data_IF_696297777460
#
_entry.id   IF_696297777460
#
_cell.length_a   1.000
_cell.length_b   1.000
_cell.length_c   1.000
_cell.angle_alpha   90.00
_cell.angle_beta   90.00
_cell.angle_gamma   90.00
#
_symmetry.space_group_name_H-M   'P 1'
#
loop_
_entity.id
_entity.type
_entity.pdbx_description
1 polymer ?
#
# COMPACT_ATOMS: atom_id res chain seq x y z
N UNK A 1 -9.91 5.95 3.98
CA UNK A 1 -8.63 6.88 4.71
C UNK A 1 -7.87 7.24 3.82
N UNK A 2 -6.85 8.44 4.42
CA UNK A 2 -5.38 8.81 4.18
C UNK A 2 -4.51 6.90 3.35
N UNK A 3 -4.73 6.17 4.43
CA UNK A 3 -3.87 5.07 3.91
C UNK A 3 -4.37 4.91 2.85
N UNK A 4 -5.68 4.06 2.64
CA UNK A 4 -5.96 3.93 0.86
C UNK A 4 -5.69 4.23 0.10
N UNK A 5 -5.77 5.82 0.02
CA UNK A 5 -5.31 6.69 -0.81
C UNK A 5 -4.29 6.51 -1.28
N UNK A 6 -2.89 6.87 -0.18
CA UNK A 6 -1.52 6.52 -0.10
C UNK A 6 -1.40 5.08 -0.96
N UNK A 7 -2.18 3.98 -0.55
CA UNK A 7 -1.87 2.69 -1.14
C UNK A 7 -2.07 2.60 -2.32
N UNK A 8 -3.58 3.20 -2.88
CA UNK A 8 -4.05 3.29 -4.11
C UNK A 8 -3.07 4.12 -4.96
N UNK A 9 -2.67 5.64 -4.87
CA UNK A 9 -1.70 6.13 -5.54
C UNK A 9 -0.34 5.37 -5.89
N UNK A 10 0.35 4.80 -4.95
CA UNK A 10 1.63 4.45 -4.86
C UNK A 10 1.62 2.95 -5.74
N UNK A 11 0.32 2.15 -5.61
CA UNK A 11 0.07 0.73 -6.65
C UNK A 11 -0.09 1.30 -7.86
N UNK A 12 -0.77 2.42 -8.23
CA UNK A 12 -1.15 2.96 -9.39
C UNK A 12 0.45 3.59 -10.20
N UNK A 13 1.08 3.89 -9.28
CA UNK A 13 3.01 4.29 -9.87
C UNK A 13 3.47 2.77 -10.26
N UNK A 14 3.27 2.02 -9.36
CA UNK A 14 4.04 0.54 -9.86
C UNK A 14 3.75 -0.09 -10.95
N UNK A 15 2.00 0.22 -11.14
CA UNK A 15 1.31 -0.49 -12.43
C UNK A 15 1.91 -0.43 -13.45
N UNK A 16 2.01 0.79 -13.25
CA UNK A 16 2.81 1.95 -14.63
C UNK A 16 4.07 1.55 -15.04
N UNK A 17 3.47 0.51 -16.64
CA UNK A 17 5.01 0.19 -16.62
C UNK A 17 6.14 1.30 -16.78
N UNK A 18 5.74 2.43 -17.77
CA UNK A 18 6.58 3.75 -17.88
C UNK A 18 7.54 4.10 -17.03
N UNK A 19 6.51 4.43 -15.85
CA UNK A 19 7.27 4.88 -14.58
C UNK A 19 8.53 3.78 -14.08
N UNK A 20 8.04 2.49 -14.16
CA UNK A 20 8.87 1.28 -13.42
C UNK A 20 10.23 1.31 -14.21
N UNK A 21 10.02 1.82 -15.94
CA UNK A 21 10.91 1.73 -16.56
C UNK A 21 12.09 2.96 -16.79
N UNK A 22 11.39 4.20 -16.60
CA UNK A 22 12.16 5.70 -16.21
C UNK A 22 12.59 6.29 -14.80
N UNK A 23 11.94 5.70 -13.96
CA UNK A 23 12.34 5.62 -12.05
C UNK A 23 13.74 4.80 -12.16
N UNK A 24 14.54 6.11 -10.86
CA UNK A 24 15.27 4.73 -10.55
C UNK A 24 15.20 3.65 -10.15
N UNK A 25 15.83 2.58 -9.84
CA UNK A 25 15.54 1.37 -9.34
C UNK A 25 15.47 1.14 -7.84
N UNK A 26 16.36 2.00 -7.08
CA UNK A 26 16.06 2.51 -5.49
C UNK A 26 14.27 3.47 -5.15
N UNK A 27 14.15 4.09 -6.43
CA UNK A 27 12.90 4.78 -5.68
C UNK A 27 11.88 3.48 -6.09
N UNK A 28 12.19 2.55 -7.40
CA UNK A 28 11.02 1.66 -7.44
C UNK A 28 10.89 0.58 -6.40
N UNK A 29 11.99 0.01 -5.64
CA UNK A 29 11.92 -0.56 -4.64
C UNK A 29 11.45 -0.20 -3.75
N UNK A 30 12.04 1.42 -3.38
CA UNK A 30 11.29 1.78 -1.97
C UNK A 30 9.54 2.30 -2.30
N UNK A 31 9.02 2.55 -3.36
CA UNK A 31 7.99 2.12 -3.91
C UNK A 31 7.42 0.85 -3.28
N UNK A 32 7.95 -0.27 -3.53
CA UNK A 32 7.35 -1.33 -3.47
C UNK A 32 7.30 -1.84 -1.74
N UNK A 33 8.43 -1.58 -1.24
CA UNK A 33 8.28 -1.46 -0.03
C UNK A 33 7.44 -0.84 1.09
N UNK A 34 7.66 0.24 0.50
CA UNK A 34 5.97 1.39 1.18
C UNK A 34 4.49 0.69 0.81
N UNK A 35 4.97 -0.02 -0.27
CA UNK A 35 3.34 -0.83 -0.58
C UNK A 35 2.89 -1.39 0.51
N UNK A 36 3.81 -2.54 0.47
CA UNK A 36 3.49 -4.07 1.06
C UNK A 36 3.51 -3.51 2.64
N UNK A 37 4.27 -2.65 3.23
CA UNK A 37 4.62 -2.07 4.46
C UNK A 37 3.18 -1.30 4.78
N UNK A 38 2.42 -0.40 3.83
CA UNK A 38 1.15 -0.40 3.73
C UNK A 38 -0.06 -1.20 3.94
N UNK A 39 -0.43 -1.85 3.07
CA UNK A 39 -0.78 -2.57 3.06
C UNK A 39 -1.23 -3.99 3.86
N UNK A 40 0.26 -4.03 4.56
CA UNK A 40 -0.10 -4.94 5.40
C UNK A 40 -0.37 -4.17 6.92
N UNK A 41 -0.40 -2.97 7.40
CA UNK A 41 -0.62 -2.04 8.27
C UNK A 41 -2.07 -2.17 7.85
N UNK A 42 -2.78 -1.81 6.63
CA UNK A 42 -4.23 -1.75 6.51
C UNK A 42 -4.98 -2.94 6.91
N UNK A 43 -4.32 -4.52 6.66
CA UNK A 43 -4.52 -5.92 6.65
C UNK A 43 -4.99 -5.95 8.37
N UNK A 44 -3.51 -5.34 8.89
CA UNK A 44 -3.66 -5.51 10.87
C UNK A 44 -4.86 -4.91 11.40
N UNK A 45 -4.91 -3.54 10.81
CA UNK A 45 -6.12 -3.03 11.03
C UNK A 45 -7.79 -3.00 10.85
N UNK A 46 -7.88 -3.61 9.67
CA UNK A 46 -8.99 -4.22 9.37
C UNK A 46 -9.24 -5.84 10.26
N UNK A 47 -8.46 -6.39 10.19
CA UNK A 47 -8.74 -7.42 11.19
C UNK A 47 -9.10 -7.27 12.61
N UNK A 48 -8.29 -6.00 13.12
CA UNK A 48 -8.87 -5.77 14.59
C UNK A 48 -10.60 -5.22 14.16
N UNK A 49 -10.96 -4.54 13.30
CA UNK A 49 -11.84 -3.51 12.91
C UNK A 49 -12.76 -5.02 13.20
N UNK A 50 -12.76 -6.21 12.20
CA UNK A 50 -13.26 -7.03 12.70
C UNK A 50 -13.56 -8.01 13.63
N UNK A 51 -12.63 -8.08 14.32
CA UNK A 51 -12.61 -8.68 15.64
C UNK A 51 -13.71 -8.06 16.49
N UNK A 52 -13.95 -6.36 16.38
CA UNK A 52 -14.14 -5.46 17.31
C UNK A 52 -15.63 -5.62 16.84
N UNK A 53 -16.02 -5.41 15.79
CA UNK A 53 -17.33 -5.84 15.08
C UNK A 53 -18.32 -7.24 15.54
N UNK A 54 -17.46 -8.44 15.50
CA UNK A 54 -18.13 -9.52 16.16
C UNK A 54 -17.97 -9.32 17.68
N UNK A 55 -17.44 -8.90 18.22
CA UNK A 55 -17.58 -8.74 19.53
C UNK A 55 -18.77 -7.70 20.51
N UNK A 56 -19.17 -6.71 19.31
CA UNK A 56 -20.22 -5.77 20.07
C UNK A 56 -21.57 -6.27 18.99
#
# INVERSE_FOLDING_TARGET
>A
GVLDQDIGRTAKKLANPDFVARAPEEVVEENRERLAEAEQAKAKLQAALSRLEAVG
#
